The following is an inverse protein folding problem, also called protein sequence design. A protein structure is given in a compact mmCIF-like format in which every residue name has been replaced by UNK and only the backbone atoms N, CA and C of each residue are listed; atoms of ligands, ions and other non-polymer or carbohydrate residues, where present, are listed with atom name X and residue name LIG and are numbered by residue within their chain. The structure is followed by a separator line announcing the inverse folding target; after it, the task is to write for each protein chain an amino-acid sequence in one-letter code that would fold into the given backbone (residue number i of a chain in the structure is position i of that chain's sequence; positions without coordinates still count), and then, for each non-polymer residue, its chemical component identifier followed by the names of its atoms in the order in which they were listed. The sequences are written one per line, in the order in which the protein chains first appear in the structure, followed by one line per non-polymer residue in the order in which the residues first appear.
data_IF_782226579258
#
_entry.id   IF_782226579258
#
_cell.length_a   1.000
_cell.length_b   1.000
_cell.length_c   1.000
_cell.angle_alpha   90.00
_cell.angle_beta   90.00
_cell.angle_gamma   90.00
#
_symmetry.space_group_name_H-M   'P 1'
#
loop_
_entity.id
_entity.type
_entity.pdbx_description
1 polymer ?
#
# COMPACT_ATOMS: atom_id res chain seq x y z
N UNK A 1 18.82 -13.57 -17.21
CA UNK A 1 17.84 -11.88 -17.16
C UNK A 1 17.31 -11.52 -15.81
N UNK A 2 17.75 -10.39 -15.10
CA UNK A 2 17.01 -10.46 -13.66
C UNK A 2 15.34 -9.70 -14.18
N UNK A 3 14.42 -10.82 -13.89
CA UNK A 3 12.88 -10.06 -14.16
C UNK A 3 12.70 -9.43 -13.43
N UNK A 4 12.57 -8.03 -13.60
CA UNK A 4 12.32 -6.64 -12.63
C UNK A 4 10.92 -6.76 -12.14
N UNK A 5 10.13 -7.75 -11.32
CA UNK A 5 9.30 -7.66 -10.68
C UNK A 5 8.77 -5.77 -10.57
N UNK A 6 8.15 -5.75 -10.83
CA UNK A 6 7.29 -3.99 -10.35
C UNK A 6 5.98 -4.19 -10.79
N UNK A 7 5.46 -3.35 -9.60
CA UNK A 7 3.66 -3.31 -9.46
C UNK A 7 3.55 -2.67 -11.23
N UNK A 8 2.38 -3.55 -11.35
CA UNK A 8 1.55 -2.38 -12.33
C UNK A 8 1.49 -0.79 -11.92
N UNK A 9 2.20 0.31 -13.04
CA UNK A 9 2.65 1.53 -12.48
C UNK A 9 0.77 1.71 -12.11
N UNK A 10 0.26 2.84 -11.39
CA UNK A 10 -1.12 3.28 -11.40
C UNK A 10 -0.45 5.09 -12.00
N UNK A 11 -1.39 5.47 -12.45
CA UNK A 11 -1.36 7.00 -13.09
C UNK A 11 -2.26 7.93 -12.28
N UNK A 12 -2.08 8.68 -11.93
CA UNK A 12 -2.43 10.02 -11.24
C UNK A 12 -3.75 10.53 -11.71
N UNK A 13 -4.66 10.79 -10.91
CA UNK A 13 -5.87 11.47 -11.76
C UNK A 13 -5.79 12.51 -12.93
N UNK A 14 -4.62 13.37 -12.85
CA UNK A 14 -4.60 14.33 -13.87
C UNK A 14 -3.68 13.85 -14.48
N UNK A 15 -3.06 12.75 -14.35
CA UNK A 15 -2.04 12.21 -15.51
C UNK A 15 -0.76 12.70 -15.54
N UNK A 16 -0.18 13.38 -14.66
CA UNK A 16 0.64 13.85 -14.79
C UNK A 16 2.07 13.03 -14.10
N UNK A 17 1.82 11.92 -13.04
CA UNK A 17 2.69 11.31 -11.92
C UNK A 17 2.06 10.05 -12.41
N UNK A 18 2.86 8.95 -11.64
CA UNK A 18 2.44 7.47 -12.21
C UNK A 18 3.53 7.02 -10.47
N UNK A 19 2.74 6.20 -9.45
CA UNK A 19 3.29 5.17 -8.67
C UNK A 19 3.58 3.54 -9.10
N UNK A 20 4.22 3.17 -8.87
CA UNK A 20 4.71 1.73 -8.65
C UNK A 20 5.50 1.02 -7.66
N UNK A 21 5.60 0.01 -7.11
CA UNK A 21 6.44 -0.77 -6.05
C UNK A 21 7.15 -1.67 -7.08
N UNK A 22 8.72 -1.12 -6.55
CA UNK A 22 9.56 -2.14 -7.08
C UNK A 22 10.77 -2.75 -6.08
N UNK A 23 11.26 -3.61 -5.83
CA UNK A 23 10.72 -4.93 -6.26
C UNK A 23 9.59 -5.61 -6.18
N UNK A 24 8.51 -5.95 -6.77
CA UNK A 24 7.50 -6.50 -6.43
C UNK A 24 7.72 -8.16 -6.15
N UNK A 25 8.57 -8.70 -5.20
CA UNK A 25 8.92 -10.18 -5.58
C UNK A 25 8.54 -10.72 -4.09
N UNK A 26 8.84 -11.67 -3.76
CA UNK A 26 8.26 -12.64 -2.77
C UNK A 26 10.04 -12.24 -1.75
N UNK A 27 10.25 -12.24 -0.51
CA UNK A 27 11.10 -12.07 0.17
C UNK A 27 12.42 -11.13 -0.26
N UNK A 28 11.52 -9.98 -1.21
CA UNK A 28 12.60 -9.05 -1.59
C UNK A 28 11.97 -7.68 -1.24
N UNK A 29 12.43 -7.05 -0.53
CA UNK A 29 12.04 -5.76 0.41
C UNK A 29 11.65 -4.45 -0.67
N UNK A 30 10.86 -4.41 -1.57
CA UNK A 30 10.16 -3.35 -2.04
C UNK A 30 9.73 -1.58 -1.68
N UNK A 31 9.75 -1.21 -2.67
CA UNK A 31 9.61 0.67 -2.55
C UNK A 31 8.84 0.86 -2.77
N UNK A 32 7.63 1.61 -2.26
CA UNK A 32 6.92 2.41 -3.17
C UNK A 32 7.70 3.86 -4.03
N UNK A 33 7.62 3.56 -5.45
CA UNK A 33 8.21 4.95 -6.11
C UNK A 33 7.44 6.12 -7.04
N UNK A 34 7.32 6.91 -6.97
CA UNK A 34 6.58 7.90 -7.88
C UNK A 34 7.30 8.73 -8.95
N UNK A 35 6.83 8.46 -9.98
CA UNK A 35 7.13 9.05 -11.60
C UNK A 35 6.73 9.90 -11.64
N UNK A 36 7.19 11.40 -12.31
CA UNK A 36 6.95 12.41 -13.10
C UNK A 36 6.56 11.92 -14.52
N UNK A 37 6.21 11.87 -14.99
CA UNK A 37 5.35 11.93 -16.23
C UNK A 37 6.10 13.03 -16.94
N UNK A 38 6.28 13.84 -16.84
CA UNK A 38 6.50 15.01 -17.46
C UNK A 38 8.24 14.81 -18.06
N UNK A 39 8.66 15.27 -16.92
CA UNK A 39 10.29 15.22 -17.06
C UNK A 39 11.03 13.73 -16.71
N UNK A 40 10.61 12.55 -16.22
CA UNK A 40 10.83 11.21 -16.36
C UNK A 40 11.64 10.97 -14.99
N UNK A 41 11.58 12.32 -13.90
CA UNK A 41 11.63 11.62 -12.80
C UNK A 41 10.77 10.95 -11.74
N UNK A 42 12.19 9.73 -11.07
CA UNK A 42 11.72 9.11 -10.26
C UNK A 42 12.49 9.05 -8.88
N UNK A 43 11.55 9.20 -7.65
CA UNK A 43 11.55 9.53 -6.30
C UNK A 43 11.31 8.32 -5.41
N UNK A 44 12.01 8.12 -4.58
CA UNK A 44 11.26 6.80 -3.83
C UNK A 44 10.28 7.63 -2.63
N UNK A 45 9.18 7.12 -2.47
CA UNK A 45 8.33 7.79 -1.44
C UNK A 45 7.70 6.97 -0.10
N UNK A 46 8.39 5.71 -0.22
CA UNK A 46 7.86 4.81 0.66
C UNK A 46 8.92 3.79 0.86
N UNK A 47 10.22 3.84 1.73
CA UNK A 47 11.06 2.29 1.57
C UNK A 47 10.41 1.55 2.38
N UNK A 48 11.21 0.57 2.41
CA UNK A 48 11.09 -0.64 3.22
C UNK A 48 11.55 0.13 4.83
N UNK A 49 11.02 -0.29 5.64
CA UNK A 49 11.31 -0.41 7.23
C UNK A 49 11.98 -1.14 7.88
N UNK A 50 13.20 -1.15 8.06
CA UNK A 50 14.23 -1.95 8.17
C UNK A 50 13.98 -2.53 9.90
N UNK A 51 13.36 -1.55 10.83
CA UNK A 51 13.77 -2.04 12.15
C UNK A 51 11.98 -2.55 12.35
N UNK A 52 11.08 -2.58 11.93
CA UNK A 52 9.90 -3.12 11.54
C UNK A 52 9.43 -4.25 10.54
N UNK A 53 10.39 -4.15 10.41
CA UNK A 53 10.88 -5.61 8.88
C UNK A 53 8.98 -5.15 7.99
N UNK A 54 8.83 -4.35 7.18
CA UNK A 54 7.69 -3.95 6.69
C UNK A 54 8.16 -3.27 5.26
N UNK A 55 7.23 -3.40 4.62
CA UNK A 55 7.23 -3.25 3.33
C UNK A 55 5.63 -2.63 2.57
N UNK A 56 5.79 -1.58 1.50
CA UNK A 56 4.68 -1.01 0.77
C UNK A 56 3.97 -2.38 -0.16
N UNK A 57 3.28 -3.43 -0.28
CA UNK A 57 2.39 -4.28 -0.95
C UNK A 57 1.56 -3.66 -1.68
N UNK A 58 0.86 -3.03 -1.63
CA UNK A 58 -0.15 -2.22 -2.90
C UNK A 58 -0.17 -1.05 -2.42
N UNK A 59 -0.52 -0.07 -3.66
CA UNK A 59 -0.74 1.56 -3.03
C UNK A 59 -2.03 2.10 -4.09
N UNK A 60 -2.74 2.91 -4.28
CA UNK A 60 -3.48 3.74 -5.24
C UNK A 60 -3.81 5.44 -5.17
N UNK A 61 -3.91 5.98 -5.94
CA UNK A 61 -4.20 7.00 -6.13
C UNK A 61 -5.41 6.95 -5.32
N UNK A 62 -5.36 8.46 -4.12
CA UNK A 62 -7.09 8.77 -3.54
C UNK A 62 -7.24 9.83 -4.43
N UNK A 63 -6.19 11.08 -4.69
CA UNK A 63 -6.56 12.26 -5.82
C UNK A 63 -4.50 12.34 -6.19
N UNK A 64 -5.10 13.69 -6.76
CA UNK A 64 -3.40 14.12 -7.02
C UNK A 64 -2.21 14.95 -5.82
N UNK A 65 -2.66 14.80 -4.62
CA UNK A 65 -1.94 14.92 -3.40
C UNK A 65 -1.52 13.45 -2.67
N UNK A 66 -3.01 12.90 -2.32
CA UNK A 66 -2.62 11.88 -1.34
C UNK A 66 -2.52 10.13 -2.27
N UNK A 67 -2.32 9.38 -1.69
CA UNK A 67 -1.92 7.79 -1.91
C UNK A 67 -2.03 6.76 -0.99
N UNK A 68 -3.28 6.31 -0.96
CA UNK A 68 -3.07 5.39 0.21
C UNK A 68 -2.13 4.23 -0.21
N UNK A 69 -1.69 3.47 0.79
CA UNK A 69 -0.66 2.67 0.68
C UNK A 69 -0.77 1.33 1.70
N UNK A 70 -0.69 -0.15 1.28
CA UNK A 70 -0.77 -1.34 2.64
C UNK A 70 1.02 -1.39 2.84
N UNK A 71 0.70 -1.45 4.21
CA UNK A 71 2.16 -1.32 4.33
C UNK A 71 1.90 -2.79 5.78
N UNK A 72 3.14 -3.83 5.24
CA UNK A 72 2.74 -5.17 6.03
C UNK A 72 4.29 -5.71 6.05
N UNK A 73 4.43 -6.47 6.80
CA UNK A 73 5.48 -7.67 6.85
C UNK A 73 6.28 -7.81 6.31
N UNK A 74 7.32 -7.43 5.49
CA UNK A 74 8.29 -8.02 4.39
C UNK A 74 8.93 -9.45 4.10
N UNK A 75 8.86 -10.31 4.96
CA UNK A 75 8.62 -11.67 5.09
C UNK A 75 8.05 -12.53 5.86
N UNK A 76 8.07 -14.15 5.20
CA UNK A 76 7.30 -14.55 5.81
C UNK A 76 6.06 -15.39 4.93
N UNK A 77 5.20 -16.59 4.70
CA UNK A 77 4.32 -17.16 3.88
C UNK A 77 3.08 -16.61 4.46
N UNK A 78 2.39 -16.28 5.51
CA UNK A 78 1.33 -15.57 5.96
C UNK A 78 0.88 -13.92 5.69
N UNK A 79 2.26 -13.10 5.42
CA UNK A 79 2.06 -11.68 5.47
C UNK A 79 1.93 -11.02 4.23
N UNK A 80 0.17 -11.36 3.81
CA UNK A 80 -0.09 -10.92 2.50
C UNK A 80 -0.48 -9.78 2.53
N UNK A 81 -0.86 -9.14 3.34
CA UNK A 81 -1.37 -7.73 3.54
C UNK A 81 -0.71 -6.90 4.50
N UNK A 82 -1.37 -6.06 5.37
CA UNK A 82 -1.14 -5.19 6.27
C UNK A 82 -2.02 -4.26 6.76
N UNK A 83 -1.95 -3.15 7.40
CA UNK A 83 -2.87 -1.83 7.75
C UNK A 83 -2.45 -0.92 6.38
N UNK A 84 -3.33 0.13 6.54
CA UNK A 84 -3.11 1.51 5.48
C UNK A 84 -2.70 2.27 6.22
N UNK A 85 -1.84 2.64 4.90
CA UNK A 85 -1.61 4.57 5.56
C UNK A 85 -1.96 5.20 4.04
N UNK A 86 -1.72 6.88 4.52
CA UNK A 86 -1.90 7.73 3.71
C UNK A 86 -0.28 8.52 3.36
N UNK A 87 0.06 8.75 2.35
CA UNK A 87 1.26 9.47 1.84
C UNK A 87 0.96 10.97 1.11
N UNK A 88 0.97 12.11 2.13
CA UNK A 88 0.88 13.37 1.26
C UNK A 88 2.16 13.70 0.93
N UNK A 89 1.77 13.72 -0.70
CA UNK A 89 2.93 14.43 -1.69
C UNK A 89 3.25 15.32 -1.43
N UNK A 90 2.20 16.61 -0.77
CA UNK A 90 2.75 17.87 -0.45
C UNK A 90 3.36 18.16 0.89
N UNK A 91 3.24 17.07 1.44
CA UNK A 91 4.20 17.23 2.81
C UNK A 91 5.68 16.09 3.25
N UNK A 92 5.27 15.12 2.15
CA UNK A 92 6.43 14.13 2.15
C UNK A 92 6.05 13.35 3.62
N UNK A 93 5.05 13.25 3.93
CA UNK A 93 4.37 12.11 4.98
C UNK A 93 3.82 11.11 5.02
N UNK A 94 4.19 10.22 6.00
CA UNK A 94 2.91 9.16 5.85
C UNK A 94 2.44 9.38 6.98
N UNK A 95 1.19 8.74 6.78
CA UNK A 95 0.75 8.22 8.53
C UNK A 95 -0.17 7.03 8.23
N UNK A 96 -0.41 6.30 9.36
CA UNK A 96 -1.15 5.33 9.50
C UNK A 96 -2.63 5.75 9.70
N UNK A 97 -3.24 4.63 8.70
CA UNK A 97 -4.64 5.68 8.80
C UNK A 97 -5.79 4.38 9.56
N UNK A 98 -5.02 2.77 9.65
CA UNK A 98 -5.76 1.98 10.21
C UNK A 98 -5.21 1.19 11.32
N UNK A 99 -5.76 0.72 12.22
CA UNK A 99 -5.34 0.40 13.44
C UNK A 99 -5.76 -1.28 13.88
N UNK A 100 -5.47 -1.87 12.61
CA UNK A 100 -6.27 -3.52 13.10
C UNK A 100 -5.00 -4.56 13.35
N UNK A 101 -5.63 -5.26 14.47
CA UNK A 101 -4.54 -6.39 14.76
C UNK A 101 -4.00 -7.16 13.95
N UNK A 102 -3.22 -8.23 14.35
CA UNK A 102 -1.78 -8.94 13.26
C UNK A 102 -2.89 -9.94 13.04
N UNK A 103 -3.72 -10.36 13.08
CA UNK A 103 -5.18 -11.17 13.06
C UNK A 103 -5.64 -10.74 11.65
N UNK A 104 -5.49 -9.67 11.25
CA UNK A 104 -6.39 -8.86 9.97
C UNK A 104 -5.48 -8.40 8.89
N UNK A 105 -5.35 -8.90 8.27
CA UNK A 105 -4.69 -7.91 7.19
C UNK A 105 -5.07 -7.01 6.20
N UNK A 106 -5.33 -6.27 5.62
CA UNK A 106 -5.62 -5.70 4.16
C UNK A 106 -5.09 -5.61 3.36
N UNK A 107 -5.59 -6.24 2.07
CA UNK A 107 -5.22 -6.62 0.81
C UNK A 107 -5.41 -6.04 -0.45
N UNK A 108 -6.00 -5.17 -0.61
CA UNK A 108 -7.19 -4.26 -1.80
C UNK A 108 -7.80 -3.32 -0.85
N UNK A 109 -7.29 -2.07 -1.37
CA UNK A 109 -8.33 -0.90 -1.38
C UNK A 109 -9.22 -0.57 -2.56
N UNK A 110 -10.02 0.11 -2.61
CA UNK A 110 -10.86 0.64 -3.99
C UNK A 110 -11.34 2.04 -3.27
N UNK A 111 -10.81 2.45 -4.03
CA UNK A 111 -11.24 4.11 -4.07
C UNK A 111 -12.33 4.87 -4.71
N UNK A 112 -14.11 4.72 -3.87
CA UNK A 112 -14.77 5.70 -4.47
C UNK A 112 -15.21 7.02 -4.60
N UNK A 113 -16.25 7.45 -4.29
CA UNK A 113 -16.35 9.27 -4.25
C UNK A 113 -15.64 9.77 -2.97
N UNK A 114 -16.54 9.16 -2.16
CA UNK A 114 -16.21 9.69 -1.11
C UNK A 114 -15.60 8.81 0.19
N UNK A 115 -15.20 7.67 -0.35
CA UNK A 115 -14.75 6.36 0.79
C UNK A 115 -13.39 5.44 0.01
N UNK A 116 -12.88 4.94 1.16
CA UNK A 116 -11.93 3.91 0.83
C UNK A 116 -12.56 2.60 1.20
N UNK A 117 -12.84 1.71 0.26
CA UNK A 117 -13.42 0.23 0.70
C UNK A 117 -12.34 -0.73 0.87
N UNK A 118 -11.97 -1.11 1.99
CA UNK A 118 -11.09 -1.93 2.85
C UNK A 118 -11.34 -3.33 2.41
N UNK A 119 -10.48 -4.07 1.95
CA UNK A 119 -10.92 -5.41 1.40
C UNK A 119 -9.60 -6.45 1.85
N UNK A 120 -9.87 -7.51 2.84
CA UNK A 120 -9.18 -8.39 3.23
C UNK A 120 -9.28 -9.71 3.99
N UNK A 121 -8.56 -9.92 4.85
CA UNK A 121 -8.43 -11.66 5.24
C UNK A 121 -8.77 -11.24 6.95
N UNK A 122 -9.22 -11.90 7.76
CA UNK A 122 -8.91 -12.78 9.36
C UNK A 122 -8.79 -13.66 9.56
N UNK A 123 -7.56 -14.00 10.20
CA UNK A 123 -7.05 -15.39 10.55
C UNK A 123 -8.29 -15.33 11.79
N UNK A 124 -8.74 -17.10 11.92
CA UNK A 124 -9.73 -17.51 12.71
C UNK A 124 -8.74 -18.39 13.69
N UNK A 125 -7.90 -18.91 13.02
CA UNK A 125 -6.56 -19.00 13.92
C UNK A 125 -5.31 -18.92 14.34
N UNK A 126 -4.90 -19.35 15.96
CA UNK A 126 -3.39 -19.29 16.03
C UNK A 126 -1.91 -19.49 14.93
N UNK A 127 -2.18 -20.16 14.30
CA UNK A 127 -1.32 -20.66 13.42
C UNK A 127 -1.19 -20.10 11.79
N UNK A 128 -2.64 -19.76 11.53
CA UNK A 128 -2.39 -18.62 10.55
C UNK A 128 -2.76 -19.64 9.09
N UNK A 129 -3.64 -20.61 9.51
CA UNK A 129 -4.17 -21.45 7.86
C UNK A 129 -5.58 -21.27 7.75
N UNK A 130 -6.45 -20.75 8.44
CA UNK A 130 -7.84 -20.83 8.47
C UNK A 130 -8.13 -19.02 8.58
N UNK A 131 -9.04 -18.62 7.47
CA UNK A 131 -9.26 -16.72 7.40
C UNK A 131 -10.76 -17.02 7.03
N UNK A 132 -11.22 -15.83 7.32
CA UNK A 132 -12.40 -15.64 6.81
C UNK A 132 -12.31 -13.88 5.66
N UNK A 133 -13.29 -13.59 5.34
CA UNK A 133 -13.33 -12.36 4.16
C UNK A 133 -13.53 -10.84 5.63
N UNK A 134 -12.43 -10.31 5.29
CA UNK A 134 -12.83 -9.11 6.14
C UNK A 134 -12.95 -7.95 5.38
N UNK A 135 -14.34 -7.02 5.75
CA UNK A 135 -14.91 -5.33 4.79
C UNK A 135 -14.61 -4.54 5.93
N UNK A 136 -14.19 -3.43 5.31
CA UNK A 136 -13.94 -1.94 6.23
C UNK A 136 -14.13 -1.13 5.25
N UNK A 137 -14.69 0.19 5.72
CA UNK A 137 -15.22 1.56 5.03
C UNK A 137 -14.67 2.86 5.79
N UNK A 138 -13.41 3.56 4.82
CA UNK A 138 -13.21 4.76 5.41
C UNK A 138 -13.91 5.87 5.04
N UNK A 139 -13.83 6.88 5.51
CA UNK A 139 -14.66 8.38 5.41
C UNK A 139 -13.56 8.86 4.69
N UNK A 140 -13.09 9.60 3.58
CA UNK A 140 -12.36 10.46 2.80
C UNK A 140 -11.81 12.08 3.95
N UNK A 141 -13.45 12.28 3.69
CA UNK A 141 -13.34 13.47 4.78
C UNK A 141 -12.69 13.25 5.93
N UNK A 142 -12.20 12.00 6.73
CA UNK A 142 -12.10 12.13 8.28
C UNK A 142 -10.55 11.72 8.05
N UNK A 143 -10.21 11.57 6.75
CA UNK A 143 -8.02 11.35 7.01
C UNK A 143 -7.37 11.87 5.91
N UNK A 144 -8.06 12.66 4.82
CA UNK A 144 -7.44 13.56 4.20
C UNK A 144 -7.32 14.88 4.50
#
# INVERSE_FOLDING_TARGET
MPYSSVSKPEVSPNKEKAIFISPLEWEVPGSLYLMDLIIGEIKEIIPPDKENDEIPKYAIWINDRYVACIIGFGMGTVSIGGNVFLYDLENSTVKQITYYSSDIQITEIVKLEDTLDLKGIKYVDDIYNEFKPFEDTLDLTTIT
#
